data_IF_116316168867
#
_entry.id   IF_116316168867
#
_cell.length_a   1.000
_cell.length_b   1.000
_cell.length_c   1.000
_cell.angle_alpha   90.00
_cell.angle_beta   90.00
_cell.angle_gamma   90.00
#
_symmetry.space_group_name_H-M   'P 1'
#
loop_
_entity.id
_entity.type
_entity.pdbx_description
1 polymer ?
#
# COMPACT_ATOMS: atom_id res chain seq x y z
N UNK A 1 -9.85 -1.10 -7.93
CA UNK A 1 -10.32 -0.24 -6.47
C UNK A 1 -11.57 -0.08 -5.99
N UNK A 2 -12.15 -0.23 -6.65
CA UNK A 2 -13.98 0.75 -6.97
C UNK A 2 -14.92 -0.01 -5.58
N UNK A 3 -14.68 -1.20 -5.74
CA UNK A 3 -14.99 -1.80 -4.46
C UNK A 3 -15.00 -1.21 -2.77
N UNK A 4 -13.71 -0.28 -2.81
CA UNK A 4 -12.99 -0.26 -1.69
C UNK A 4 -13.15 1.62 -1.50
N UNK A 5 -13.67 2.13 -2.32
CA UNK A 5 -12.80 3.36 -2.72
C UNK A 5 -13.92 4.20 -1.43
N UNK A 6 -14.69 4.37 -1.09
CA UNK A 6 -15.45 4.52 0.05
C UNK A 6 -15.55 4.18 1.44
N UNK A 7 -13.92 3.42 1.59
CA UNK A 7 -13.86 3.14 2.91
C UNK A 7 -12.24 4.10 2.95
N UNK A 8 -11.79 4.85 1.77
CA UNK A 8 -11.02 5.75 2.53
C UNK A 8 -11.27 7.32 1.91
N UNK A 9 -11.13 7.86 3.27
CA UNK A 9 -11.36 9.26 3.46
C UNK A 9 -10.73 10.53 2.87
N UNK A 10 -9.14 9.75 2.21
CA UNK A 10 -8.26 10.54 1.36
C UNK A 10 -8.11 9.78 0.27
N UNK A 11 -7.59 10.52 -0.81
CA UNK A 11 -6.92 9.66 -2.17
C UNK A 11 -5.52 9.11 -1.96
N UNK A 12 -4.63 10.06 -0.89
CA UNK A 12 -3.24 8.95 -1.07
C UNK A 12 -3.45 7.53 -0.86
N UNK A 13 -4.03 7.30 0.92
CA UNK A 13 -3.99 6.29 1.31
C UNK A 13 -4.87 4.92 0.49
N UNK A 14 -6.09 5.10 0.09
CA UNK A 14 -6.72 4.91 -1.49
C UNK A 14 -5.54 4.07 -2.39
N UNK A 15 -4.76 5.06 -3.37
CA UNK A 15 -3.86 5.03 -4.33
C UNK A 15 -2.44 3.84 -3.79
N UNK A 16 -2.01 3.87 -2.14
CA UNK A 16 -1.63 3.83 -1.63
C UNK A 16 -1.83 1.94 -1.09
N UNK A 17 -2.99 1.88 -0.84
CA UNK A 17 -3.90 0.46 -0.75
C UNK A 17 -4.03 -0.11 -2.28
N UNK A 18 -4.07 0.38 -3.03
CA UNK A 18 -3.61 0.19 -4.55
C UNK A 18 -2.70 -0.29 -4.44
N UNK A 19 -1.16 0.23 -4.49
CA UNK A 19 -0.04 -0.86 -4.44
C UNK A 19 0.40 -1.59 -3.77
N UNK A 20 0.34 -1.73 -2.18
CA UNK A 20 0.02 -3.03 -1.25
C UNK A 20 -0.44 -3.95 -2.00
N UNK A 21 -1.33 -4.04 -2.71
CA UNK A 21 -2.61 -5.19 -3.39
C UNK A 21 -1.51 -5.79 -4.51
N UNK A 22 -1.51 -4.50 -5.17
CA UNK A 22 -0.48 -4.99 -6.78
C UNK A 22 1.11 -5.51 -6.06
N UNK A 23 1.88 -5.37 -5.27
CA UNK A 23 2.71 -5.80 -4.77
C UNK A 23 2.52 -7.30 -3.88
N UNK A 24 1.63 -7.29 -3.29
CA UNK A 24 0.64 -8.68 -2.76
C UNK A 24 0.55 -9.77 -4.18
N UNK A 25 0.01 -9.46 -5.01
CA UNK A 25 -0.11 -10.22 -6.25
C UNK A 25 0.72 -10.03 -7.61
N UNK A 26 1.94 -9.50 -7.16
CA UNK A 26 3.37 -9.44 -7.94
C UNK A 26 3.67 -10.93 -7.66
N UNK A 27 4.77 -11.46 -8.44
CA UNK A 27 5.93 -12.54 -8.52
C UNK A 27 6.93 -12.34 -7.04
N UNK A 28 6.92 -11.26 -6.14
CA UNK A 28 7.82 -10.83 -5.42
C UNK A 28 8.23 -12.06 -4.94
N UNK A 29 9.51 -12.16 -4.58
CA UNK A 29 9.80 -13.20 -3.48
C UNK A 29 10.02 -13.22 -2.20
N UNK A 30 9.49 -11.80 -2.28
CA UNK A 30 9.16 -11.48 -0.67
C UNK A 30 7.77 -10.55 -0.50
N UNK A 31 7.17 -10.54 0.09
CA UNK A 31 5.97 -9.48 0.65
C UNK A 31 5.91 -8.64 1.49
N UNK A 32 6.90 -8.19 2.01
CA UNK A 32 7.11 -7.07 3.33
C UNK A 32 6.72 -5.64 2.66
N UNK A 33 6.52 -4.79 3.77
CA UNK A 33 6.23 -3.60 3.30
C UNK A 33 7.34 -2.82 2.95
N UNK A 34 9.13 -2.92 2.78
CA UNK A 34 9.74 -2.32 2.41
C UNK A 34 9.96 -3.20 0.85
N UNK A 35 10.13 -4.57 0.20
CA UNK A 35 10.11 -5.08 -0.74
C UNK A 35 9.17 -3.93 -1.94
N UNK A 36 7.58 -4.16 -1.26
CA UNK A 36 6.57 -3.76 -1.78
C UNK A 36 6.60 -2.34 -2.19
N UNK A 37 7.14 -1.03 -0.90
CA UNK A 37 7.48 0.07 -1.28
C UNK A 37 8.75 0.02 -2.40
N UNK A 38 9.67 -0.71 -2.50
CA UNK A 38 10.73 -0.59 -3.35
C UNK A 38 10.10 -1.07 -5.01
N UNK A 39 9.10 -1.62 -4.89
CA UNK A 39 8.77 -2.40 -5.82
C UNK A 39 7.51 -1.02 -6.47
N UNK A 40 7.06 -0.51 -5.75
CA UNK A 40 5.97 0.66 -6.28
C UNK A 40 6.76 1.94 -6.73
N UNK A 41 8.27 1.58 -6.55
CA UNK A 41 9.04 2.93 -6.38
C UNK A 41 9.27 4.11 -5.53
N UNK A 42 8.62 3.88 -4.18
CA UNK A 42 8.59 4.15 -2.53
C UNK A 42 9.79 4.01 -2.49
N UNK A 43 10.29 5.83 -1.75
CA UNK A 43 11.97 5.56 -1.11
C UNK A 43 12.02 5.05 -0.21
N UNK A 44 10.90 5.06 0.42
CA UNK A 44 10.93 4.45 2.10
C UNK A 44 9.16 3.22 2.26
N UNK A 45 9.73 2.56 3.45
CA UNK A 45 8.37 1.87 3.83
C UNK A 45 6.90 2.61 4.21
N UNK A 46 7.94 3.99 5.18
CA UNK A 46 6.85 4.57 5.97
C UNK A 46 5.35 4.68 5.68
N UNK A 47 5.30 5.00 4.06
CA UNK A 47 3.81 5.08 3.61
C UNK A 47 2.79 3.51 4.31
N UNK A 48 3.63 2.80 3.69
CA UNK A 48 2.84 1.55 3.62
C UNK A 48 3.02 0.81 5.18
N UNK A 49 3.88 1.30 6.02
CA UNK A 49 3.47 1.02 7.07
C UNK A 49 2.87 1.78 8.12
N UNK A 50 2.35 3.17 7.59
CA UNK A 50 1.22 4.11 8.17
C UNK A 50 -0.10 3.23 8.02
N UNK A 51 -0.24 2.87 6.48
CA UNK A 51 -1.78 2.12 5.89
C UNK A 51 -1.77 0.95 6.62
N UNK A 52 -0.85 0.05 7.33
CA UNK A 52 -0.85 -0.39 7.78
C UNK A 52 -1.20 -0.66 9.20
N UNK A 53 0.14 0.18 10.05
CA UNK A 53 -0.39 -0.07 11.76
C UNK A 53 -0.62 1.44 12.48
N UNK A 54 -0.66 2.37 11.61
CA UNK A 54 -1.40 3.61 12.35
C UNK A 54 -2.19 4.79 11.53
N UNK A 55 -2.79 4.12 10.54
CA UNK A 55 -4.24 4.91 9.53
C UNK A 55 -4.71 4.39 10.71
N UNK A 56 -5.59 5.40 11.16
CA UNK A 56 -7.11 5.65 11.67
C UNK A 56 -8.34 5.89 10.69
N UNK A 57 -9.33 5.02 10.94
CA UNK A 57 -10.41 4.49 9.30
C UNK A 57 -11.74 5.28 9.76
#
# INVERSE_FOLDING_TARGET
MGRIAGRFARVEPRLRAGRLVMGLLSDLPRKDCWTIAEWVGETNPHGMQHLLCRASW
#
